data_IF_507013519894
#
_entry.id   IF_507013519894
#
_cell.length_a   1.000
_cell.length_b   1.000
_cell.length_c   1.000
_cell.angle_alpha   90.00
_cell.angle_beta   90.00
_cell.angle_gamma   90.00
#
_symmetry.space_group_name_H-M   'P 1'
#
loop_
_entity.id
_entity.type
_entity.pdbx_description
1 polymer ?
#
# COMPACT_ATOMS: atom_id res chain seq x y z
N UNK A 1 5.84 4.08 14.86
CA UNK A 1 5.69 2.57 14.65
C UNK A 1 4.69 2.55 13.13
N UNK A 2 5.09 1.54 12.42
CA UNK A 2 3.89 1.83 11.00
C UNK A 2 2.68 1.38 11.20
N UNK A 3 2.17 2.74 11.04
CA UNK A 3 0.50 2.94 11.18
C UNK A 3 -0.31 1.90 10.76
N UNK A 4 -1.58 1.36 11.53
CA UNK A 4 -2.09 -0.02 11.25
C UNK A 4 -2.91 0.30 9.40
N UNK A 5 -3.19 1.24 9.36
CA UNK A 5 -3.37 1.70 7.68
C UNK A 5 -2.19 1.53 6.61
N UNK A 6 -1.26 1.40 7.54
CA UNK A 6 0.11 1.26 6.34
C UNK A 6 -0.11 -0.20 6.25
N UNK A 7 -0.63 -1.12 7.72
CA UNK A 7 -0.46 -2.35 7.01
C UNK A 7 -1.57 -2.85 6.49
N UNK A 8 -2.63 -2.07 6.59
CA UNK A 8 -3.80 -2.54 5.96
C UNK A 8 -3.47 -2.44 4.82
N UNK A 9 -3.09 -1.27 4.31
CA UNK A 9 -3.17 -1.10 2.84
C UNK A 9 -2.11 -1.89 2.13
N UNK A 10 -0.69 -2.76 2.65
CA UNK A 10 -0.38 -3.72 2.46
C UNK A 10 -1.00 -4.99 2.03
N UNK A 11 -1.62 -5.39 3.33
CA UNK A 11 -2.78 -6.76 3.29
C UNK A 11 -3.96 -6.33 2.20
N UNK A 12 -4.38 -5.60 2.12
CA UNK A 12 -5.18 -5.21 0.76
C UNK A 12 -4.67 -5.14 -0.53
N UNK A 13 -3.66 -5.05 -0.71
CA UNK A 13 -2.94 -5.43 -2.33
C UNK A 13 -2.38 -6.40 -2.02
N UNK A 14 -2.22 -7.33 -1.32
CA UNK A 14 -1.89 -8.73 -1.35
C UNK A 14 -3.02 -9.45 -1.64
N UNK A 15 -3.79 -9.26 -1.08
CA UNK A 15 -5.70 -9.78 -1.31
C UNK A 15 -5.65 -10.08 -2.77
N UNK A 16 -5.66 -8.49 -3.43
CA UNK A 16 -5.57 -8.14 -4.68
C UNK A 16 -5.25 -9.13 -5.97
N UNK A 17 -3.99 -9.49 -4.95
CA UNK A 17 -2.78 -10.55 -6.46
C UNK A 17 -3.61 -11.70 -6.90
N UNK A 18 -4.20 -11.50 -8.43
CA UNK A 18 -4.46 -12.77 -8.64
C UNK A 18 -4.30 -14.02 -8.77
N UNK A 19 -5.33 -14.43 -8.43
CA UNK A 19 -5.09 -16.41 -8.23
C UNK A 19 -4.54 -16.70 -10.06
N UNK A 20 -3.03 -17.41 -9.87
CA UNK A 20 -2.21 -17.78 -10.83
C UNK A 20 -1.47 -16.58 -11.42
N UNK A 21 -1.00 -15.66 -10.52
CA UNK A 21 0.13 -14.46 -10.76
C UNK A 21 0.65 -13.92 -9.55
N UNK A 22 2.09 -13.64 -9.73
CA UNK A 22 2.95 -13.15 -8.66
C UNK A 22 3.40 -11.82 -8.93
N UNK A 23 3.61 -11.01 -7.99
CA UNK A 23 3.83 -9.96 -7.73
C UNK A 23 5.45 -9.96 -6.78
N UNK A 24 6.34 -9.03 -6.95
CA UNK A 24 7.81 -8.53 -6.11
C UNK A 24 7.35 -8.02 -4.86
N UNK A 25 7.57 -8.19 -3.97
CA UNK A 25 7.96 -7.12 -2.97
C UNK A 25 8.67 -5.66 -3.49
N UNK A 26 8.72 -5.77 -4.28
CA UNK A 26 9.25 -4.12 -4.65
C UNK A 26 8.32 -3.51 -5.81
N UNK A 27 7.45 -4.59 -5.89
CA UNK A 27 6.28 -3.94 -6.68
C UNK A 27 5.51 -3.88 -5.79
N UNK A 28 4.94 -4.41 -4.52
CA UNK A 28 3.88 -3.92 -4.11
C UNK A 28 4.16 -2.97 -3.10
N UNK A 29 5.75 -2.68 -3.00
CA UNK A 29 6.50 -1.05 -2.19
C UNK A 29 6.32 -0.02 -3.49
N UNK A 30 6.39 0.11 -4.31
CA UNK A 30 6.23 0.90 -5.39
C UNK A 30 4.33 1.24 -5.85
N UNK A 31 3.34 0.27 -5.41
CA UNK A 31 2.22 0.73 -5.75
C UNK A 31 1.55 1.27 -3.99
N UNK A 32 2.12 1.19 -3.11
CA UNK A 32 1.93 1.50 -1.82
C UNK A 32 2.32 2.65 -1.30
N UNK A 33 3.89 3.10 -1.67
CA UNK A 33 4.26 3.95 -1.82
C UNK A 33 5.80 3.78 -0.41
N UNK A 34 5.95 2.52 -0.13
CA UNK A 34 7.00 2.12 0.72
C UNK A 34 8.34 1.41 0.36
N UNK A 35 9.25 1.50 1.01
CA UNK A 35 10.28 -0.01 0.83
C UNK A 35 9.86 -0.86 0.74
N UNK A 36 10.23 -2.00 0.04
CA UNK A 36 10.14 -3.57 -0.28
C UNK A 36 10.53 -4.39 1.31
N UNK A 37 11.45 -3.86 2.20
CA UNK A 37 11.74 -4.26 3.25
C UNK A 37 11.04 -3.53 4.02
N UNK A 38 10.46 -2.69 4.00
CA UNK A 38 9.13 -2.50 5.05
C UNK A 38 8.07 -3.93 4.57
N UNK A 39 7.74 -3.87 3.78
CA UNK A 39 6.61 -4.53 2.70
C UNK A 39 6.68 -6.26 3.54
N UNK A 40 8.31 -6.56 3.26
CA UNK A 40 8.59 -8.32 3.52
C UNK A 40 8.52 -8.21 5.16
N UNK A 41 8.95 -6.91 6.10
CA UNK A 41 8.71 -7.36 7.86
C UNK A 41 7.08 -7.15 7.79
N UNK A 42 5.96 -6.59 7.35
CA UNK A 42 4.56 -6.15 7.24
C UNK A 42 3.80 -8.02 7.36
N UNK A 43 4.52 -8.41 5.86
CA UNK A 43 4.17 -9.75 5.91
C UNK A 43 4.67 -10.95 6.84
N UNK A 44 5.94 -11.03 7.39
CA UNK A 44 6.09 -11.91 8.33
C UNK A 44 5.61 -12.05 9.64
N UNK A 45 4.67 -10.59 9.55
CA UNK A 45 3.72 -10.39 11.00
C UNK A 45 2.16 -10.94 11.10
N UNK A 46 1.56 -10.53 9.57
CA UNK A 46 0.67 -9.73 9.36
C UNK A 46 -0.17 -10.57 8.28
N UNK A 47 0.63 -11.52 7.29
CA UNK A 47 0.29 -12.12 6.03
C UNK A 47 -0.46 -13.69 6.73
N UNK A 48 -0.94 -13.69 7.54
CA UNK A 48 -1.88 -14.99 7.87
C UNK A 48 -3.11 -15.37 7.27
N UNK A 49 -3.24 -16.16 6.66
CA UNK A 49 -4.61 -16.26 6.16
C UNK A 49 -4.91 -15.40 4.51
N UNK A 50 -3.54 -14.53 4.22
CA UNK A 50 -3.51 -13.95 3.04
C UNK A 50 -2.81 -15.29 2.02
N UNK A 51 -3.22 -14.82 0.45
CA UNK A 51 -2.25 -15.74 -0.47
C UNK A 51 -0.53 -15.32 -0.60
N UNK A 52 0.15 -15.01 0.48
CA UNK A 52 1.38 -14.92 0.55
C UNK A 52 2.78 -15.40 -0.55
N UNK A 53 2.20 -16.86 -0.81
CA UNK A 53 2.77 -17.39 -2.03
C UNK A 53 2.95 -16.96 -2.94
N UNK A 54 2.40 -15.62 -3.29
CA UNK A 54 2.34 -14.60 -4.74
C UNK A 54 3.20 -13.91 -4.27
N UNK A 55 3.82 -13.52 -3.24
CA UNK A 55 4.57 -12.55 -2.99
C UNK A 55 6.00 -12.85 -2.73
N UNK A 56 7.08 -12.71 -4.09
CA UNK A 56 8.13 -13.65 -3.81
C UNK A 56 8.84 -11.78 -3.82
N UNK A 57 10.35 -12.62 -4.13
CA UNK A 57 11.54 -11.38 -4.55
C UNK A 57 11.43 -11.26 -5.96
N UNK A 58 12.37 -10.11 -6.33
CA UNK A 58 12.62 -10.07 -7.62
C UNK A 58 12.81 -11.28 -8.87
N UNK A 59 13.36 -12.16 -8.21
CA UNK A 59 13.77 -13.28 -9.13
C UNK A 59 12.64 -14.43 -8.89
N UNK A 60 11.25 -13.98 -8.02
CA UNK A 60 10.60 -15.33 -8.46
C UNK A 60 11.16 -16.02 -6.77
N UNK A 61 12.12 -16.40 -5.98
CA UNK A 61 12.33 -17.00 -4.92
C UNK A 61 11.40 -16.52 -3.96
N UNK A 62 11.31 -17.80 -2.61
CA UNK A 62 11.24 -17.54 -1.82
C UNK A 62 12.10 -17.83 -0.51
N UNK A 63 12.18 -17.75 0.43
CA UNK A 63 13.22 -18.29 1.44
C UNK A 63 13.20 -19.61 1.48
N UNK A 64 13.88 -20.57 1.72
CA UNK A 64 13.52 -21.97 2.03
C UNK A 64 12.87 -22.63 2.54
N UNK A 65 12.01 -22.39 4.25
CA UNK A 65 11.17 -22.96 5.05
C UNK A 65 10.17 -22.47 4.69
N UNK A 66 9.89 -21.59 3.65
CA UNK A 66 8.36 -21.20 2.85
C UNK A 66 8.36 -22.25 1.85
N UNK A 67 9.41 -21.98 0.82
CA UNK A 67 9.46 -22.91 -0.67
C UNK A 67 8.01 -24.06 -0.46
N UNK A 68 8.62 -25.24 0.64
CA UNK A 68 7.85 -26.33 0.98
C UNK A 68 6.34 -25.84 1.01
N UNK A 69 5.74 -24.99 1.37
CA UNK A 69 4.38 -24.06 1.54
C UNK A 69 3.80 -23.48 0.80
N UNK A 70 4.96 -22.92 0.02
CA UNK A 70 4.30 -22.46 -1.41
C UNK A 70 4.21 -23.36 -2.34
N UNK A 71 4.82 -24.04 -2.62
CA UNK A 71 4.36 -25.45 -3.52
C UNK A 71 3.47 -26.04 -3.97
N UNK A 72 2.57 -26.49 -2.84
CA UNK A 72 0.86 -26.53 -3.25
C UNK A 72 0.27 -25.91 -4.02
N UNK A 73 0.45 -24.10 -3.26
CA UNK A 73 -0.38 -23.40 -3.78
C UNK A 73 -0.06 -23.36 -5.18
N UNK A 74 1.17 -22.59 -5.74
CA UNK A 74 2.11 -22.34 -7.12
C UNK A 74 1.15 -23.92 -8.04
N UNK A 75 1.37 -25.09 -7.41
CA UNK A 75 1.08 -26.55 -7.99
C UNK A 75 -0.92 -25.85 -8.17
N UNK A 76 -1.72 -25.94 -7.63
CA UNK A 76 -3.35 -25.48 -7.90
C UNK A 76 -3.51 -24.05 -8.50
N UNK A 77 -2.10 -23.12 -8.62
CA UNK A 77 -3.21 -22.08 -8.95
C UNK A 77 -1.85 -21.74 -10.79
N UNK A 78 -1.23 -23.19 -11.20
CA UNK A 78 -0.50 -23.52 -12.38
C UNK A 78 0.61 -22.30 -12.58
N UNK A 79 1.65 -22.15 -11.64
CA UNK A 79 2.39 -21.08 -11.35
C UNK A 79 3.95 -22.46 -11.32
N UNK A 80 4.26 -22.47 -12.48
CA UNK A 80 5.76 -22.91 -12.90
C UNK A 80 6.91 -22.60 -11.73
N UNK A 81 7.22 -24.14 -10.92
CA UNK A 81 8.92 -23.43 -10.71
C UNK A 81 9.95 -23.49 -11.62
N UNK A 82 10.60 -22.81 -11.20
CA UNK A 82 12.47 -22.57 -11.69
C UNK A 82 12.78 -23.92 -11.52
N UNK A 83 13.82 -24.58 -12.60
CA UNK A 83 14.46 -25.69 -12.69
C UNK A 83 15.58 -25.84 -11.20
N UNK A 84 15.91 -24.67 -10.79
CA UNK A 84 16.99 -25.11 -9.52
C UNK A 84 15.95 -24.91 -8.39
N UNK A 85 14.65 -24.77 -8.58
CA UNK A 85 13.51 -25.15 -7.24
C UNK A 85 13.79 -24.12 -6.07
N UNK A 86 14.50 -22.75 -6.11
CA UNK A 86 14.71 -21.59 -5.30
C UNK A 86 12.99 -20.76 -5.59
N UNK A 87 12.56 -20.99 -6.10
CA UNK A 87 11.62 -20.01 -6.84
C UNK A 87 10.44 -20.63 -7.86
N UNK A 88 9.41 -19.52 -7.73
CA UNK A 88 8.27 -19.48 -9.34
C UNK A 88 9.42 -19.18 -10.52
N UNK A 89 8.53 -19.15 -11.70
CA UNK A 89 9.15 -18.27 -12.80
C UNK A 89 8.46 -16.37 -13.24
N UNK A 90 8.41 -16.33 -12.13
CA UNK A 90 7.76 -15.03 -11.87
C UNK A 90 7.78 -14.01 -13.11
N UNK A 91 8.84 -14.36 -13.80
CA UNK A 91 8.76 -13.60 -15.56
C UNK A 91 7.60 -14.05 -16.04
N UNK A 92 7.14 -15.18 -16.37
CA UNK A 92 5.85 -15.70 -16.87
C UNK A 92 4.48 -15.44 -16.35
N UNK A 93 4.76 -15.12 -15.09
CA UNK A 93 3.67 -14.68 -14.15
C UNK A 93 3.46 -13.70 -13.55
N UNK A 94 3.86 -12.67 -13.30
CA UNK A 94 3.74 -11.48 -13.21
C UNK A 94 2.48 -10.72 -13.25
N UNK A 95 1.30 -10.57 -12.45
CA UNK A 95 0.98 -9.58 -12.62
C UNK A 95 0.53 -8.40 -13.56
N UNK A 96 -0.01 -7.93 -14.37
CA UNK A 96 -0.16 -6.60 -14.63
C UNK A 96 -0.33 -5.50 -14.03
N UNK A 97 0.65 -4.61 -13.69
CA UNK A 97 1.23 -3.81 -12.43
C UNK A 97 -0.02 -2.92 -12.45
N UNK A 98 -0.37 -2.47 -14.05
CA UNK A 98 -1.39 -1.30 -13.87
C UNK A 98 -2.85 -1.53 -13.93
N UNK A 99 -3.09 -2.59 -14.02
CA UNK A 99 -4.58 -3.38 -13.84
C UNK A 99 -4.20 -3.83 -12.11
N UNK A 100 -3.44 -4.24 -11.53
CA UNK A 100 -3.81 -4.17 -10.34
C UNK A 100 -3.50 -2.66 -9.26
N UNK A 101 -2.93 -1.92 -9.81
CA UNK A 101 -2.88 -0.47 -9.12
C UNK A 101 -4.01 0.14 -9.18
N UNK A 102 -4.89 -0.28 -10.55
CA UNK A 102 -5.76 0.33 -10.49
C UNK A 102 -7.11 0.05 -9.79
N UNK A 103 -6.81 -1.46 -9.18
CA UNK A 103 -8.12 -2.08 -8.33
C UNK A 103 -8.18 -1.83 -7.22
N UNK A 104 -6.51 -1.68 -6.59
CA UNK A 104 -5.87 -1.27 -5.03
C UNK A 104 -6.69 -0.22 -5.14
N UNK A 105 -6.57 1.10 -6.00
CA UNK A 105 -6.76 2.26 -5.53
C UNK A 105 -8.54 2.19 -5.33
N UNK A 106 -9.29 1.34 -6.40
CA UNK A 106 -10.66 1.40 -5.88
C UNK A 106 -11.06 0.86 -4.73
N UNK A 107 -10.15 -0.26 -4.07
CA UNK A 107 -10.67 -1.06 -2.85
C UNK A 107 -9.92 -0.28 -1.66
N UNK A 108 -9.14 0.70 -1.68
CA UNK A 108 -8.39 1.42 -0.72
C UNK A 108 -9.08 2.64 -0.16
N UNK A 109 -9.71 3.24 -1.19
CA UNK A 109 -11.17 4.31 -1.12
C UNK A 109 -12.02 3.78 -0.05
N UNK A 110 -12.50 2.59 0.24
CA UNK A 110 -12.96 2.41 0.93
C UNK A 110 -12.51 2.53 2.41
N UNK A 111 -11.41 1.58 2.19
CA UNK A 111 -10.91 1.50 3.68
C UNK A 111 -10.77 2.83 4.62
N UNK A 112 -9.92 3.68 3.43
CA UNK A 112 -9.70 4.88 3.78
C UNK A 112 -10.62 5.75 4.62
N UNK A 113 -11.88 5.51 4.04
CA UNK A 113 -13.20 6.27 4.36
C UNK A 113 -13.71 5.82 5.69
N UNK A 114 -13.30 4.20 5.66
CA UNK A 114 -13.83 3.93 7.14
C UNK A 114 -12.67 4.22 8.14
N UNK A 115 -11.60 3.98 8.09
CA UNK A 115 -10.67 3.74 9.04
C UNK A 115 -9.51 5.27 8.81
N UNK A 116 -9.47 5.72 7.71
CA UNK A 116 -8.73 6.89 8.25
C UNK A 116 -9.01 7.98 9.00
N UNK A 117 -8.12 8.56 9.08
CA UNK A 117 -8.07 9.55 10.50
C UNK A 117 -8.89 10.88 9.51
N UNK A 118 -9.72 11.54 10.55
CA UNK A 118 -10.61 12.46 9.67
C UNK A 118 -9.91 13.85 9.90
N UNK A 119 -9.62 14.30 8.88
CA UNK A 119 -9.17 15.64 8.64
C UNK A 119 -9.75 16.86 10.23
N UNK A 120 -9.03 17.67 10.90
CA UNK A 120 -9.22 18.07 11.78
C UNK A 120 -10.09 18.88 11.02
N UNK A 121 -11.20 20.05 12.19
CA UNK A 121 -12.32 20.94 11.92
C UNK A 121 -11.48 22.06 11.52
N UNK A 122 -11.66 22.65 10.02
CA UNK A 122 -10.30 24.18 9.86
C UNK A 122 -11.92 24.92 9.92
N UNK A 123 -10.57 26.04 8.59
CA UNK A 123 -11.68 27.17 8.36
C UNK A 123 -12.86 26.62 7.22
N UNK A 124 -14.09 27.16 7.09
CA UNK A 124 -15.02 26.77 5.91
C UNK A 124 -14.09 26.60 4.39
N UNK A 125 -13.00 27.93 4.00
CA UNK A 125 -12.35 27.68 2.91
C UNK A 125 -11.56 26.70 2.81
N UNK A 126 -10.94 26.58 3.79
CA UNK A 126 -9.85 25.68 3.93
C UNK A 126 -10.49 24.00 3.97
N UNK A 127 -11.45 23.64 4.28
CA UNK A 127 -12.31 22.50 4.26
C UNK A 127 -12.63 22.53 2.70
N UNK A 128 -13.38 23.62 2.34
CA UNK A 128 -13.77 22.90 0.86
C UNK A 128 -12.57 22.33 0.02
N UNK A 129 -11.37 23.46 0.09
CA UNK A 129 -10.26 23.21 -0.69
C UNK A 129 -9.36 21.88 -0.70
N UNK A 130 -9.56 21.00 0.66
CA UNK A 130 -9.40 19.53 0.91
C UNK A 130 -10.31 19.11 0.11
N UNK A 131 -11.82 19.14 0.41
CA UNK A 131 -12.81 17.80 -0.49
C UNK A 131 -12.61 18.23 -1.28
N UNK A 132 -12.63 19.65 -2.74
CA UNK A 132 -12.51 19.44 -3.51
C UNK A 132 -10.76 19.12 -4.11
N UNK A 133 -10.12 18.28 -3.36
CA UNK A 133 -8.84 17.84 -3.68
C UNK A 133 -8.60 16.29 -3.58
N UNK A 134 -10.21 15.83 -3.23
CA UNK A 134 -10.63 14.18 -2.72
C UNK A 134 -9.38 14.27 -1.19
N UNK A 135 -9.59 15.12 -0.44
CA UNK A 135 -8.33 14.75 0.93
C UNK A 135 -9.65 14.98 1.81
N UNK A 136 -9.79 13.55 2.41
CA UNK A 136 -10.90 13.75 3.49
C UNK A 136 -10.20 13.31 4.80
N UNK A 137 -8.73 12.36 4.64
CA UNK A 137 -8.02 11.40 5.67
C UNK A 137 -6.56 12.24 6.00
N UNK A 138 -6.13 12.19 7.01
CA UNK A 138 -4.63 12.29 7.56
C UNK A 138 -3.92 11.88 6.59
N UNK A 139 -4.21 10.36 6.12
CA UNK A 139 -3.39 9.55 5.80
C UNK A 139 -3.58 10.12 3.65
N UNK A 140 -4.29 10.70 3.63
CA UNK A 140 -4.90 10.85 2.19
C UNK A 140 -3.99 11.94 1.85
N UNK A 141 -4.01 13.17 3.13
CA UNK A 141 -3.49 14.31 3.18
C UNK A 141 -1.77 13.91 2.79
N UNK A 142 -1.40 12.87 4.16
CA UNK A 142 0.31 12.54 3.98
C UNK A 142 0.71 12.10 2.21
N UNK A 143 -0.41 11.97 1.17
CA UNK A 143 0.55 11.82 0.16
C UNK A 143 0.73 12.78 -0.68
N UNK A 144 0.48 14.16 -0.09
CA UNK A 144 0.57 15.68 -0.41
C UNK A 144 1.74 15.86 -0.15
N UNK A 145 2.88 16.99 -1.25
CA UNK A 145 3.55 18.06 -0.66
C UNK A 145 2.91 19.53 0.05
N UNK A 146 3.31 19.55 1.49
CA UNK A 146 3.01 20.73 1.80
C UNK A 146 2.27 21.88 1.20
N UNK A 147 3.44 22.13 0.15
CA UNK A 147 3.83 23.07 -0.49
C UNK A 147 2.61 22.89 -1.39
N UNK A 148 2.28 22.16 -2.35
CA UNK A 148 1.21 21.41 -3.57
C UNK A 148 -0.37 22.11 -2.37
N UNK A 149 -0.65 21.67 -1.15
CA UNK A 149 -1.65 21.83 -0.67
C UNK A 149 -1.84 23.54 -0.19
N UNK A 150 -0.56 24.14 0.21
CA UNK A 150 -0.48 25.77 0.61
C UNK A 150 -0.77 26.51 -0.61
N UNK A 151 -1.01 26.00 -1.81
CA UNK A 151 -1.34 26.77 -2.79
C UNK A 151 -2.37 26.04 -3.42
N UNK A 152 -3.17 26.05 -2.88
CA UNK A 152 -4.94 25.78 -2.71
C UNK A 152 -6.22 26.59 -2.43
N UNK A 153 -6.59 27.16 -3.22
CA UNK A 153 -7.13 28.63 -2.49
C UNK A 153 -8.10 28.13 -1.40
N UNK A 154 -7.75 29.42 -0.57
CA UNK A 154 -8.69 29.05 1.19
C UNK A 154 -7.70 28.35 1.95
N UNK A 155 -6.26 27.86 1.48
CA UNK A 155 -5.41 27.38 2.58
C UNK A 155 -4.66 28.40 2.93
N UNK A 156 -5.31 28.64 4.71
CA UNK A 156 -4.21 29.83 4.90
C UNK A 156 -2.90 29.36 5.67
N UNK A 157 -2.32 30.09 6.29
CA UNK A 157 -0.75 29.63 7.08
C UNK A 157 -1.30 28.81 8.94
N UNK A 158 -2.93 29.26 9.11
CA UNK A 158 -3.54 28.65 10.47
C UNK A 158 -4.09 27.29 9.97
N UNK A 159 -4.43 27.14 8.68
CA UNK A 159 -4.61 25.69 8.35
C UNK A 159 -3.70 24.90 8.26
N UNK A 160 -2.68 25.53 7.98
CA UNK A 160 -1.23 24.24 7.39
C UNK A 160 -1.06 24.40 8.94
N UNK A 161 -0.71 24.76 9.86
CA UNK A 161 -0.24 24.91 11.32
C UNK A 161 -1.16 23.65 11.69
N UNK A 162 -2.31 23.54 11.66
CA UNK A 162 -3.39 22.95 11.96
C UNK A 162 -3.41 21.34 11.45
N UNK A 163 -2.80 21.10 10.39
CA UNK A 163 -2.52 20.06 9.31
C UNK A 163 -1.04 19.64 9.96
N UNK A 164 0.16 20.08 10.06
CA UNK A 164 1.05 19.64 10.28
C UNK A 164 1.07 19.01 11.98
N UNK A 165 -0.06 20.08 12.93
CA UNK A 165 -0.34 19.35 13.92
C UNK A 165 -0.48 18.09 14.29
N UNK A 166 -1.19 18.09 13.37
CA UNK A 166 -2.67 16.59 12.77
C UNK A 166 -1.70 15.52 12.19
N UNK A 167 -0.96 15.54 11.99
CA UNK A 167 -0.05 14.83 10.83
C UNK A 167 0.77 14.26 11.63
N UNK A 168 1.45 15.24 12.60
CA UNK A 168 2.53 15.02 13.85
C UNK A 168 1.43 13.80 14.97
N UNK A 169 0.91 14.43 15.29
CA UNK A 169 -0.26 13.26 16.25
C UNK A 169 -0.68 12.11 15.46
N UNK A 170 -1.16 12.06 14.20
CA UNK A 170 -1.25 10.92 14.16
C UNK A 170 -0.05 9.85 13.78
N UNK A 171 1.35 10.25 13.92
CA UNK A 171 3.14 9.65 13.59
C UNK A 171 2.78 9.19 11.77
N UNK A 172 2.70 10.78 10.73
CA UNK A 172 2.40 10.89 9.79
C UNK A 172 3.02 11.96 9.48
N UNK A 173 3.65 11.85 7.96
CA UNK A 173 4.90 12.98 7.81
C UNK A 173 4.18 13.54 6.05
N UNK A 174 4.01 14.96 6.05
CA UNK A 174 3.85 15.06 4.67
C UNK A 174 4.68 14.44 3.53
N UNK A 175 4.59 14.46 2.09
CA UNK A 175 5.07 14.15 1.30
C UNK A 175 6.57 14.71 1.29
N UNK A 176 7.69 14.15 0.95
CA UNK A 176 8.87 15.19 0.77
C UNK A 176 8.99 15.96 -0.31
#
# INVERSE_FOLDING_TARGET
MASELTIERVLTLVELVPRGRVVSYGDLGKIVGIGPRQVGSFMRHHSEGLPWWRITNAAGDLPAPLLSQAHPHWTDEGILVKRNGLGCRIADYRADLHALEAAYRTRIADTLTAMGTAIPHTSNPAARALTAASITTLEELSEWRRADVAERHGMGPKALRMLDEALTEADLEWKP
#
